data_IF_189972218038
#
_entry.id   IF_189972218038
#
_cell.length_a   1.000
_cell.length_b   1.000
_cell.length_c   1.000
_cell.angle_alpha   90.00
_cell.angle_beta   90.00
_cell.angle_gamma   90.00
#
_symmetry.space_group_name_H-M   'P 1'
#
loop_
_entity.id
_entity.type
_entity.pdbx_description
1 polymer ?
#
# COMPACT_ATOMS: atom_id res chain seq x y z
N UNK A 1 -2.59 -7.89 -14.69
CA UNK A 1 -4.32 -7.55 -14.54
C UNK A 1 -4.03 -6.11 -14.93
N UNK A 2 -5.12 -5.77 -15.52
CA UNK A 2 -5.70 -4.05 -16.19
C UNK A 2 -6.88 -4.21 -16.03
N UNK A 3 -6.65 -2.98 -15.08
CA UNK A 3 -8.27 -2.38 -15.01
C UNK A 3 -8.63 -1.06 -15.59
N UNK A 4 -9.60 -1.05 -16.77
CA UNK A 4 -9.52 0.16 -18.11
C UNK A 4 -10.52 0.58 -17.81
N UNK A 5 -10.84 1.91 -18.01
CA UNK A 5 -12.15 2.80 -18.22
C UNK A 5 -13.12 2.98 -16.78
N UNK A 6 -11.99 3.41 -15.99
CA UNK A 6 -12.51 3.76 -14.68
C UNK A 6 -12.63 5.44 -14.65
N UNK A 7 -13.98 5.83 -14.44
CA UNK A 7 -14.73 6.66 -14.40
C UNK A 7 -13.87 8.15 -13.22
N UNK A 8 -15.03 7.53 -11.85
CA UNK A 8 -14.88 7.83 -10.75
C UNK A 8 -14.66 6.76 -9.67
N UNK A 9 -13.88 6.72 -8.89
CA UNK A 9 -13.75 5.47 -7.60
C UNK A 9 -14.35 6.23 -6.09
N UNK A 10 -15.19 6.22 -5.65
CA UNK A 10 -15.46 7.01 -4.25
C UNK A 10 -15.71 6.07 -3.11
N UNK A 11 -15.15 5.93 -2.14
CA UNK A 11 -15.90 5.60 -1.00
C UNK A 11 -16.44 6.64 0.09
N UNK A 12 -17.80 6.41 0.02
CA UNK A 12 -18.48 7.75 0.79
C UNK A 12 -18.13 7.77 2.58
N UNK A 13 -17.61 6.42 3.07
CA UNK A 13 -17.78 6.64 4.61
C UNK A 13 -16.68 7.06 5.10
N UNK A 14 -16.78 7.78 6.46
CA UNK A 14 -15.52 8.37 7.44
C UNK A 14 -14.64 7.61 7.66
N UNK A 15 -13.45 7.31 7.36
CA UNK A 15 -12.30 6.89 7.48
C UNK A 15 -12.37 5.74 5.86
N UNK A 16 -12.92 5.54 4.95
CA UNK A 16 -13.25 5.13 4.11
C UNK A 16 -11.71 5.10 3.07
N UNK A 17 -11.23 3.94 2.62
CA UNK A 17 -10.26 4.11 1.37
C UNK A 17 -11.04 3.50 -0.08
N UNK A 18 -10.33 4.31 -0.79
CA UNK A 18 -10.80 4.29 -1.74
C UNK A 18 -9.53 3.97 -3.32
N UNK A 19 -9.35 3.14 -4.79
CA UNK A 19 -8.07 2.88 -4.97
C UNK A 19 -8.65 2.36 -6.40
N UNK A 20 -8.22 2.94 -7.40
CA UNK A 20 -8.89 2.64 -8.47
C UNK A 20 -8.67 1.02 -8.92
N UNK A 21 -7.03 0.42 -8.33
CA UNK A 21 -7.01 -1.13 -8.48
C UNK A 21 -7.56 -1.86 -7.40
N UNK A 22 -7.14 -1.08 -5.70
CA UNK A 22 -7.61 -1.39 -4.72
C UNK A 22 -7.64 -0.13 -3.35
N UNK A 23 -8.81 -0.90 -2.87
CA UNK A 23 -9.72 -0.07 -2.06
C UNK A 23 -8.48 0.05 -0.07
N UNK A 24 -8.50 -1.01 0.11
CA UNK A 24 -7.67 -1.52 1.22
C UNK A 24 -7.11 -2.82 1.21
N UNK A 25 -6.10 -2.76 1.11
CA UNK A 25 -4.72 -3.90 1.20
C UNK A 25 -3.67 -4.10 2.51
N UNK A 26 -4.56 -5.10 2.87
CA UNK A 26 -3.70 -5.55 4.43
C UNK A 26 -2.88 -6.99 4.43
N UNK A 27 -2.35 -7.35 5.50
CA UNK A 27 -1.58 -8.41 5.81
C UNK A 27 -2.44 -8.72 6.52
N UNK A 28 -2.69 -10.58 6.58
CA UNK A 28 -3.35 -11.16 7.22
C UNK A 28 -2.41 -11.33 8.35
N UNK A 29 -3.11 -11.68 9.65
CA UNK A 29 -2.41 -11.63 10.78
C UNK A 29 -1.86 -13.23 10.66
N UNK A 30 -0.32 -13.75 11.36
CA UNK A 30 -0.56 -14.76 11.34
C UNK A 30 -0.86 -15.74 12.57
N UNK A 31 -1.55 -15.38 13.48
CA UNK A 31 -2.34 -15.93 14.00
C UNK A 31 -3.75 -16.38 13.74
N UNK A 32 -3.86 -15.41 12.34
CA UNK A 32 -5.21 -16.28 11.60
C UNK A 32 -4.68 -17.52 10.34
N UNK A 33 -3.66 -17.73 10.43
CA UNK A 33 -3.51 -18.91 9.71
C UNK A 33 -2.84 -20.17 10.92
N UNK A 34 -2.38 -19.91 11.56
CA UNK A 34 -2.36 -21.07 12.40
C UNK A 34 -3.36 -20.90 13.90
N UNK A 35 -4.25 -21.70 13.16
CA UNK A 35 -5.32 -21.89 14.73
C UNK A 35 -4.57 -22.61 16.12
N UNK A 36 -5.09 -22.31 17.03
CA UNK A 36 -4.10 -22.91 18.24
C UNK A 36 -3.27 -23.92 18.39
N UNK A 37 -3.63 -24.54 17.96
CA UNK A 37 -2.83 -26.14 17.83
C UNK A 37 -1.66 -26.25 17.42
N UNK A 38 -0.83 -25.82 16.26
CA UNK A 38 0.80 -25.85 15.72
C UNK A 38 1.33 -24.76 15.68
N UNK A 39 1.75 -23.86 16.52
CA UNK A 39 2.76 -22.88 16.38
C UNK A 39 4.12 -23.91 16.73
N UNK A 40 4.13 -24.97 17.35
CA UNK A 40 5.60 -25.89 17.07
C UNK A 40 5.92 -26.48 16.32
N UNK A 41 4.79 -26.08 14.86
CA UNK A 41 5.40 -27.14 13.59
C UNK A 41 5.86 -25.87 12.91
N UNK A 42 5.55 -24.31 13.31
CA UNK A 42 6.29 -23.64 12.47
C UNK A 42 7.44 -22.96 13.10
N UNK A 43 8.46 -23.72 13.87
CA UNK A 43 9.48 -23.48 14.89
C UNK A 43 10.80 -23.57 13.75
N UNK A 44 10.49 -23.73 12.60
CA UNK A 44 11.92 -23.45 11.71
C UNK A 44 11.27 -22.19 10.65
N UNK A 45 12.36 -21.01 11.00
CA UNK A 45 12.01 -19.91 10.46
C UNK A 45 12.18 -19.67 8.81
N UNK A 46 12.72 -20.71 7.92
CA UNK A 46 12.23 -20.60 6.92
C UNK A 46 11.10 -20.95 6.22
N UNK A 47 10.43 -22.25 7.49
CA UNK A 47 9.10 -21.93 7.23
C UNK A 47 8.09 -21.06 7.18
N UNK A 48 8.53 -20.66 8.67
CA UNK A 48 7.34 -19.02 8.48
C UNK A 48 7.76 -18.44 7.67
N UNK A 49 9.29 -17.76 7.35
CA UNK A 49 9.78 -17.02 6.12
C UNK A 49 8.31 -17.19 5.04
N UNK A 50 8.39 -18.72 4.62
CA UNK A 50 7.63 -19.22 3.68
C UNK A 50 6.41 -18.68 3.58
N UNK A 51 5.72 -19.17 5.18
CA UNK A 51 4.30 -19.21 4.87
C UNK A 51 3.97 -17.44 4.95
N UNK A 52 4.67 -16.24 5.79
CA UNK A 52 4.66 -15.12 5.43
C UNK A 52 4.71 -14.55 4.40
N UNK A 53 5.09 -14.82 3.26
CA UNK A 53 5.05 -14.66 1.78
C UNK A 53 3.93 -14.86 1.32
N UNK A 54 3.27 -15.91 1.70
CA UNK A 54 1.69 -16.01 1.20
C UNK A 54 0.38 -15.22 1.85
N UNK A 55 1.35 -14.54 3.12
CA UNK A 55 0.03 -13.86 3.40
C UNK A 55 0.09 -12.01 3.10
N UNK A 56 1.24 -11.75 2.47
CA UNK A 56 1.40 -10.33 1.86
C UNK A 56 0.88 -10.08 0.47
N UNK A 57 0.14 -9.00 0.31
CA UNK A 57 -0.31 -8.73 -0.81
C UNK A 57 1.14 -8.36 -1.96
N UNK A 58 0.53 -9.27 -3.27
CA UNK A 58 1.76 -8.86 -4.47
C UNK A 58 0.44 -8.85 -5.47
N UNK A 59 1.08 -7.54 -6.48
CA UNK A 59 0.90 -7.18 -6.93
C UNK A 59 1.76 -7.33 -8.63
N UNK A 60 1.87 -7.90 -9.60
CA UNK A 60 2.51 -7.80 -10.93
C UNK A 60 1.80 -7.56 -11.77
N UNK A 61 2.28 -6.68 -12.63
CA UNK A 61 1.51 -6.03 -13.84
C UNK A 61 0.53 -5.68 -14.08
N UNK A 62 0.06 -5.14 -12.67
CA UNK A 62 -1.14 -4.91 -12.55
C UNK A 62 -1.27 -3.06 -12.63
N UNK A 63 -1.91 -2.66 -13.95
CA UNK A 63 -2.37 -0.98 -13.96
C UNK A 63 -4.21 -0.70 -14.02
N UNK A 64 -3.95 0.50 -13.60
CA UNK A 64 -5.34 1.18 -14.25
C UNK A 64 -5.24 2.21 -14.53
N UNK A 65 -6.33 2.47 -15.97
CA UNK A 65 -6.66 3.67 -17.05
C UNK A 65 -7.81 4.52 -16.34
N UNK A 66 -7.68 5.37 -15.83
CA UNK A 66 -8.84 6.58 -15.82
C UNK A 66 -9.15 7.21 -17.23
N UNK A 67 -10.95 7.14 -17.45
CA UNK A 67 -11.22 7.83 -18.70
C UNK A 67 -12.19 9.34 -18.06
N UNK A 68 -12.47 10.11 -19.30
CA UNK A 68 -13.40 10.97 -18.70
C UNK A 68 -13.18 11.62 -17.55
N UNK A 69 -12.26 12.52 -17.27
CA UNK A 69 -11.49 13.12 -16.43
C UNK A 69 -11.46 12.44 -15.12
N UNK A 70 -11.47 11.30 -15.00
CA UNK A 70 -11.77 10.27 -13.82
C UNK A 70 -10.71 10.64 -12.60
N UNK A 71 -11.36 10.33 -11.73
CA UNK A 71 -10.46 10.35 -10.40
C UNK A 71 -10.70 9.54 -9.31
N UNK A 72 -10.39 9.88 -7.91
CA UNK A 72 -10.44 9.07 -6.80
C UNK A 72 -10.88 9.99 -5.67
N UNK A 73 -11.83 9.99 -4.80
CA UNK A 73 -12.02 10.33 -3.81
C UNK A 73 -12.53 9.63 -2.06
N UNK A 74 -12.12 9.90 -1.10
CA UNK A 74 -12.38 9.10 -0.30
C UNK A 74 -11.47 10.15 1.62
N UNK A 75 -11.66 9.32 2.36
CA UNK A 75 -10.96 10.30 3.60
C UNK A 75 -9.47 9.94 3.23
N UNK A 76 -9.42 8.62 2.39
CA UNK A 76 -7.40 7.98 2.31
C UNK A 76 -7.88 7.64 0.84
N UNK A 77 -7.60 8.35 -0.02
CA UNK A 77 -7.60 8.45 -1.24
C UNK A 77 -6.00 8.13 -2.24
N UNK A 78 -6.20 6.73 -3.27
CA UNK A 78 -5.04 6.68 -4.13
C UNK A 78 -5.19 6.60 -5.14
N UNK A 79 -4.94 7.09 -6.50
CA UNK A 79 -4.95 6.59 -7.77
C UNK A 79 -4.42 4.99 -8.02
N UNK A 80 -3.96 3.93 -7.69
CA UNK A 80 -3.73 2.75 -7.48
C UNK A 80 -4.45 2.39 -6.39
N UNK A 81 -4.28 2.40 -5.07
CA UNK A 81 -4.17 1.99 -3.55
C UNK A 81 -4.53 3.23 -2.73
N UNK A 82 -6.14 3.20 -2.02
CA UNK A 82 -6.08 4.06 -1.01
C UNK A 82 -5.60 3.76 0.32
N UNK A 83 -5.36 2.37 0.59
CA UNK A 83 -4.41 1.94 1.60
C UNK A 83 -3.72 0.70 1.32
N UNK A 84 -2.33 1.02 1.60
CA UNK A 84 -1.88 -0.52 1.39
C UNK A 84 -0.65 -0.88 2.18
N UNK A 85 -0.60 -1.84 3.12
CA UNK A 85 -0.32 -2.21 4.18
C UNK A 85 0.77 -3.60 3.94
N UNK A 86 1.89 -3.24 3.73
CA UNK A 86 2.99 -3.99 3.72
C UNK A 86 2.79 -4.87 2.05
N UNK A 87 3.99 -5.65 1.87
CA UNK A 87 3.62 -6.41 0.61
C UNK A 87 4.39 -5.75 -0.62
N UNK A 88 3.83 -6.19 -1.83
CA UNK A 88 4.64 -5.66 -3.11
C UNK A 88 4.10 -5.54 -4.53
N UNK A 89 4.33 -4.30 -4.85
CA UNK A 89 3.61 -3.76 -6.39
C UNK A 89 4.79 -3.92 -6.81
N UNK A 90 4.69 -4.67 -8.30
CA UNK A 90 5.76 -4.53 -9.21
C UNK A 90 5.54 -5.07 -10.44
N UNK A 91 5.99 -3.62 -11.48
CA UNK A 91 5.36 -4.08 -12.98
C UNK A 91 6.67 -4.11 -14.13
N UNK A 92 7.65 -4.82 -13.30
CA UNK A 92 9.06 -4.64 -14.06
C UNK A 92 9.19 -5.61 -15.56
N UNK A 93 7.91 -6.31 -15.63
CA UNK A 93 7.76 -6.84 -16.58
C UNK A 93 6.76 -6.28 -17.72
N UNK A 94 6.17 -5.49 -17.36
CA UNK A 94 4.95 -4.75 -18.21
C UNK A 94 5.64 -4.15 -19.55
N UNK A 95 6.73 -4.53 -20.03
CA UNK A 95 7.65 -4.03 -21.45
C UNK A 95 8.42 -2.55 -20.90
N UNK A 96 9.46 -2.55 -21.34
CA UNK A 96 10.30 -1.09 -21.69
C UNK A 96 9.78 -0.12 -21.83
N UNK A 97 10.05 0.74 -20.97
CA UNK A 97 9.45 2.31 -20.64
C UNK A 97 8.19 2.14 -20.34
N UNK A 98 7.22 0.90 -19.84
CA UNK A 98 6.27 1.05 -19.08
C UNK A 98 6.53 0.74 -17.39
N UNK A 99 6.47 1.73 -16.48
CA UNK A 99 6.84 1.50 -15.53
C UNK A 99 5.54 2.42 -14.52
N UNK A 100 4.57 2.48 -14.99
CA UNK A 100 3.28 2.57 -14.85
C UNK A 100 2.04 1.96 -14.45
N UNK A 101 1.76 1.70 -12.93
CA UNK A 101 0.59 1.83 -12.37
C UNK A 101 -0.53 2.03 -12.31
N UNK A 102 -0.74 3.69 -12.89
CA UNK A 102 -1.60 4.64 -12.97
C UNK A 102 -1.75 5.09 -14.31
N UNK A 103 -2.72 5.80 -15.12
CA UNK A 103 -2.60 6.28 -16.13
C UNK A 103 -3.75 7.19 -16.57
N UNK A 104 -3.83 8.20 -17.08
CA UNK A 104 -4.61 8.97 -17.29
C UNK A 104 -5.79 9.15 -16.39
N UNK A 105 -5.04 8.98 -14.84
CA UNK A 105 -5.89 10.30 -13.70
C UNK A 105 -5.72 11.95 -13.79
N UNK A 106 -7.08 12.00 -13.46
CA UNK A 106 -7.02 13.47 -13.49
C UNK A 106 -7.44 14.19 -12.28
N UNK A 107 -8.12 13.45 -10.90
CA UNK A 107 -7.66 14.16 -9.61
C UNK A 107 -7.83 13.22 -9.03
N UNK A 108 -7.21 13.18 -7.32
CA UNK A 108 -7.24 12.66 -6.33
C UNK A 108 -7.73 13.44 -5.39
N UNK A 109 -9.02 13.16 -4.64
CA UNK A 109 -9.15 14.46 -3.35
C UNK A 109 -9.38 13.07 -1.77
N UNK A 110 -8.68 13.34 -1.11
CA UNK A 110 -8.64 12.58 -0.16
C UNK A 110 -9.34 13.92 0.89
N UNK A 111 -9.30 13.29 2.64
CA UNK A 111 -9.37 14.57 3.44
C UNK A 111 -8.46 13.96 4.15
N UNK A 112 -7.79 12.76 4.94
CA UNK A 112 -6.81 12.55 5.62
C UNK A 112 -5.53 12.13 4.65
N UNK A 113 -5.72 11.24 3.52
CA UNK A 113 -4.54 11.34 3.24
C UNK A 113 -4.81 11.25 1.37
N UNK A 114 -3.82 11.87 0.17
CA UNK A 114 -3.92 11.77 -0.97
C UNK A 114 -2.82 11.44 -1.43
N UNK A 115 -2.82 10.33 -2.52
CA UNK A 115 -1.57 9.71 -3.30
C UNK A 115 -2.01 9.40 -4.85
N UNK A 116 -1.38 10.08 -5.73
CA UNK A 116 -1.75 9.70 -7.29
C UNK A 116 -1.54 8.28 -7.39
N UNK A 117 -0.43 7.36 -6.64
CA UNK A 117 -0.34 5.98 -6.37
C UNK A 117 -1.09 5.48 -5.19
N UNK A 118 -0.71 5.71 -4.34
CA UNK A 118 -1.00 5.29 -2.82
C UNK A 118 -1.75 6.39 -2.09
N UNK A 119 -2.87 6.79 -1.17
CA UNK A 119 -3.22 7.40 -0.02
C UNK A 119 -2.52 7.04 1.12
N UNK A 120 -2.38 5.88 1.71
CA UNK A 120 -1.86 5.42 3.16
C UNK A 120 -1.22 4.33 2.40
N UNK A 121 0.82 4.67 2.49
CA UNK A 121 1.29 3.32 2.01
C UNK A 121 2.07 3.13 3.44
N UNK A 122 2.31 1.75 4.14
CA UNK A 122 2.79 1.93 5.36
C UNK A 122 3.32 0.20 5.90
N UNK A 123 4.45 -0.05 6.12
CA UNK A 123 4.94 -1.52 6.78
C UNK A 123 3.43 -1.86 7.79
N UNK A 124 3.70 -2.97 7.97
CA UNK A 124 2.25 -3.30 8.92
C UNK A 124 3.51 -3.38 9.86
N UNK A 125 2.94 -3.07 11.27
CA UNK A 125 3.88 -3.73 12.57
C UNK A 125 3.92 -5.06 12.42
N UNK A 126 5.30 -5.83 12.97
CA UNK A 126 4.93 -7.11 13.50
C UNK A 126 4.17 -7.18 14.87
N UNK A 127 3.74 -6.02 15.34
CA UNK A 127 3.04 -5.91 16.54
C UNK A 127 1.81 -5.51 15.96
N UNK A 128 1.05 -5.04 14.93
CA UNK A 128 -0.05 -5.10 14.79
C UNK A 128 -0.94 -6.00 14.13
N UNK A 129 -0.20 -7.13 13.61
CA UNK A 129 -0.41 -8.99 13.36
C UNK A 129 -0.83 -9.39 14.57
N UNK A 130 -1.62 -8.41 15.25
CA UNK A 130 -2.76 -9.43 16.37
C UNK A 130 -1.69 -9.48 17.75
N UNK A 131 -0.97 -8.39 18.47
CA UNK A 131 -0.45 -8.79 19.82
C UNK A 131 0.59 -8.60 19.70
N UNK A 132 2.13 -7.77 19.21
CA UNK A 132 3.27 -7.52 19.53
C UNK A 132 3.96 -8.49 19.61
N UNK A 133 5.30 -7.97 19.83
CA UNK A 133 6.51 -8.38 19.51
C UNK A 133 6.37 -10.01 20.73
N UNK A 134 5.46 -10.61 21.44
CA UNK A 134 4.72 -11.30 21.87
C UNK A 134 4.71 -12.63 21.10
N UNK A 135 4.43 -12.44 19.44
CA UNK A 135 4.72 -13.58 18.66
C UNK A 135 5.89 -14.01 18.83
N UNK A 136 6.94 -13.19 19.17
CA UNK A 136 8.79 -13.92 19.35
C UNK A 136 8.64 -13.73 20.36
N UNK A 137 8.07 -13.42 21.72
CA UNK A 137 8.45 -13.61 22.81
C UNK A 137 7.55 -14.70 23.76
N UNK A 138 6.66 -14.87 23.16
CA UNK A 138 5.55 -15.76 23.65
C UNK A 138 6.14 -17.64 23.67
N UNK A 139 6.90 -17.57 22.13
CA UNK A 139 7.23 -18.77 22.00
C UNK A 139 8.59 -19.06 22.55
N UNK A 140 8.92 -19.55 23.88
CA UNK A 140 10.18 -19.93 24.77
C UNK A 140 10.62 -21.24 24.13
N UNK A 141 11.45 -20.78 23.63
CA UNK A 141 12.25 -21.72 22.74
C UNK A 141 12.96 -21.61 21.00
N UNK A 142 12.26 -20.34 20.64
CA UNK A 142 13.00 -19.83 19.26
C UNK A 142 14.22 -19.67 19.50
N UNK A 143 15.18 -20.29 18.61
CA UNK A 143 16.47 -19.62 18.33
C UNK A 143 16.40 -18.77 17.45
N UNK A 144 15.84 -17.43 17.05
CA UNK A 144 15.99 -16.92 16.05
C UNK A 144 17.34 -15.67 16.01
N UNK A 145 18.11 -16.36 15.19
CA UNK A 145 19.32 -15.28 14.60
C UNK A 145 18.77 -13.89 14.56
N UNK A 146 19.74 -12.67 14.78
CA UNK A 146 19.44 -11.31 14.34
C UNK A 146 19.48 -11.42 12.73
N UNK A 147 20.18 -11.98 11.93
CA UNK A 147 19.25 -12.43 10.11
C UNK A 147 18.67 -12.52 9.94
N UNK A 148 17.57 -13.61 10.37
CA UNK A 148 16.08 -13.88 10.45
C UNK A 148 15.10 -13.42 10.84
N UNK A 149 15.46 -12.41 11.97
CA UNK A 149 14.42 -11.19 12.48
C UNK A 149 14.45 -10.41 11.29
N UNK A 150 15.96 -9.81 10.98
CA UNK A 150 15.82 -8.47 10.24
C UNK A 150 15.21 -9.44 8.70
N UNK A 151 15.08 -10.23 7.88
CA UNK A 151 14.67 -10.87 7.09
C UNK A 151 13.09 -10.55 7.28
N UNK A 152 12.84 -11.03 8.74
CA UNK A 152 11.25 -11.16 8.78
C UNK A 152 10.75 -9.34 8.64
N UNK A 153 11.35 -8.93 9.27
CA UNK A 153 10.75 -7.22 9.33
C UNK A 153 11.04 -6.78 7.80
N UNK A 154 12.03 -6.95 7.30
CA UNK A 154 11.73 -6.80 5.89
C UNK A 154 10.82 -7.01 4.86
N UNK A 155 10.59 -8.40 5.04
CA UNK A 155 8.79 -8.63 4.56
C UNK A 155 7.83 -8.11 4.54
N UNK A 156 7.89 -7.50 5.93
CA UNK A 156 6.62 -6.66 6.19
C UNK A 156 6.61 -5.23 5.60
N UNK A 157 8.29 -4.65 5.03
CA UNK A 157 8.00 -3.34 4.21
C UNK A 157 7.36 -3.48 3.10
N UNK A 158 6.58 -2.20 2.90
CA UNK A 158 6.13 -2.35 1.71
C UNK A 158 7.21 -1.86 0.43
N UNK A 159 7.39 -2.83 -0.82
CA UNK A 159 7.73 -2.70 -1.49
C UNK A 159 6.86 -2.40 -2.80
N UNK A 160 7.22 -1.18 -3.29
CA UNK A 160 6.29 -0.41 -4.94
C UNK A 160 7.78 0.00 -5.77
N UNK A 161 7.64 -0.70 -7.06
CA UNK A 161 8.71 -0.87 -8.01
C UNK A 161 7.89 -0.94 -9.10
N UNK A 162 9.11 -0.19 -10.16
CA UNK A 162 7.91 -0.21 -11.58
C UNK A 162 6.92 0.45 -11.64
N UNK A 163 5.86 1.11 -10.55
CA UNK A 163 4.76 1.33 -10.36
C UNK A 163 4.16 3.03 -10.46
N UNK A 164 4.93 4.00 -11.43
CA UNK A 164 4.84 5.22 -11.60
C UNK A 164 3.40 5.39 -11.88
N UNK A 165 3.21 7.11 -11.49
CA UNK A 165 1.67 7.71 -12.14
C UNK A 165 2.38 8.44 -13.30
N UNK A 166 1.07 8.22 -14.75
CA UNK A 166 1.19 8.58 -15.52
C UNK A 166 -0.46 9.63 -16.12
N UNK A 167 -0.47 10.95 -16.58
CA UNK A 167 -1.10 11.06 -16.93
C UNK A 167 -1.17 12.34 -18.29
N UNK A 168 -1.78 12.12 -19.53
CA UNK A 168 -1.16 12.93 -20.89
C UNK A 168 -1.85 14.16 -20.09
N UNK A 169 -2.94 14.85 -19.87
CA UNK A 169 -3.45 15.45 -19.08
C UNK A 169 -3.33 16.61 -18.23
N UNK A 170 -2.53 15.65 -17.45
CA UNK A 170 -2.34 16.41 -15.96
C UNK A 170 -3.37 15.99 -14.77
N UNK A 171 -2.94 15.54 -13.29
CA UNK A 171 -4.07 15.61 -12.28
C UNK A 171 -3.41 16.36 -11.47
N UNK A 172 -4.48 16.32 -10.30
CA UNK A 172 -4.26 17.28 -9.21
C UNK A 172 -4.69 16.09 -8.17
N UNK A 173 -4.07 16.33 -7.02
CA UNK A 173 -3.87 15.30 -5.93
C UNK A 173 -4.23 16.87 -4.37
N UNK A 174 -5.06 16.41 -3.71
CA UNK A 174 -5.60 17.35 -3.22
C UNK A 174 -6.04 16.59 -1.22
N UNK A 175 -5.53 16.72 -0.34
CA UNK A 175 -5.54 16.22 1.13
C UNK A 175 -6.88 17.77 1.63
N UNK A 176 -7.63 17.59 2.01
CA UNK A 176 -8.46 18.69 2.40
C UNK A 176 -9.20 18.67 4.13
N UNK A 177 -7.97 17.86 4.91
CA UNK A 177 -8.41 17.65 6.26
C UNK A 177 -8.08 18.99 7.16
N UNK A 178 -9.41 19.95 7.33
CA UNK A 178 -9.35 20.83 8.23
C UNK A 178 -9.71 20.66 9.49
N UNK A 179 -8.92 19.90 10.06
CA UNK A 179 -9.48 19.92 11.58
C UNK A 179 -9.14 20.93 12.74
N UNK A 180 -10.60 21.44 13.31
CA UNK A 180 -10.89 22.76 14.08
C UNK A 180 -9.91 22.30 15.71
N UNK A 181 -9.72 21.18 15.67
CA UNK A 181 -8.94 20.92 16.75
C UNK A 181 -7.56 20.00 17.19
N UNK A 182 -7.29 19.68 15.76
CA UNK A 182 -5.92 18.78 15.97
C UNK A 182 -4.69 18.88 14.88
N UNK A 183 -3.46 18.58 15.79
CA UNK A 183 -2.44 18.71 15.06
C UNK A 183 -1.93 18.15 13.70
N UNK A 184 -3.01 16.85 13.63
CA UNK A 184 -2.95 16.20 11.96
C UNK A 184 -3.92 16.86 10.48
N UNK A 185 -2.79 17.87 10.20
CA UNK A 185 -3.26 17.96 8.68
C UNK A 185 -3.51 17.04 7.97
N UNK A 186 -3.71 17.40 6.67
CA UNK A 186 -4.43 16.41 5.82
C UNK A 186 -3.11 15.95 4.91
N UNK A 187 -2.33 14.94 3.86
CA UNK A 187 -1.27 14.64 3.68
C UNK A 187 -1.54 14.70 2.03
N UNK A 188 -1.02 14.82 0.77
CA UNK A 188 -1.15 15.06 0.25
C UNK A 188 0.78 15.04 -1.02
N UNK A 189 0.33 13.49 -1.99
CA UNK A 189 1.97 13.65 -2.31
C UNK A 189 1.29 13.25 -3.94
N UNK A 190 2.42 13.66 -5.07
CA UNK A 190 2.17 13.06 -6.37
C UNK A 190 2.35 11.70 -6.70
N UNK A 191 2.97 11.39 -5.95
CA UNK A 191 2.79 9.65 -5.66
C UNK A 191 2.33 8.82 -4.71
N UNK A 192 2.64 9.08 -3.00
CA UNK A 192 2.17 8.69 -2.25
C UNK A 192 1.80 10.08 -0.84
N UNK A 193 0.25 9.75 -0.52
CA UNK A 193 0.57 10.91 0.40
C UNK A 193 0.77 10.93 1.70
N UNK A 194 0.56 9.30 2.90
CA UNK A 194 1.33 9.10 3.50
C UNK A 194 2.20 7.78 3.57
N UNK A 195 3.47 7.78 3.69
CA UNK A 195 4.57 6.44 3.41
C UNK A 195 5.23 6.60 5.04
N UNK A 196 5.25 5.26 5.24
CA UNK A 196 6.04 4.99 6.72
C UNK A 196 6.18 3.49 6.34
N UNK A 197 8.16 3.42 6.61
CA UNK A 197 8.47 2.25 6.28
C UNK A 197 8.08 1.44 5.13
N UNK A 198 7.85 2.49 3.68
CA UNK A 198 7.94 2.15 2.49
C UNK A 198 9.38 1.78 1.87
N UNK A 199 9.19 1.40 0.79
CA UNK A 199 10.47 1.28 0.12
C UNK A 199 10.44 1.47 -1.75
N UNK A 200 10.83 2.58 -1.94
CA UNK A 200 9.97 3.07 -3.34
C UNK A 200 11.35 3.02 -4.62
N UNK A 201 11.21 2.29 -5.60
CA UNK A 201 11.85 2.53 -6.30
C UNK A 201 11.61 2.16 -8.23
N UNK A 202 12.48 3.42 -9.20
CA UNK A 202 12.04 3.28 -10.51
C UNK A 202 10.44 3.49 -10.70
N UNK A 203 9.73 4.72 -9.41
CA UNK A 203 8.45 4.78 -9.61
C UNK A 203 8.87 6.80 -10.56
N UNK A 204 7.85 6.74 -11.04
CA UNK A 204 7.49 8.34 -11.73
C UNK A 204 6.63 9.08 -11.95
N UNK A 205 6.55 10.14 -11.42
CA UNK A 205 4.95 10.67 -11.89
C UNK A 205 5.60 11.90 -12.46
N UNK A 206 4.40 11.34 -13.63
CA UNK A 206 4.55 13.02 -14.89
C UNK A 206 3.02 13.80 -14.67
N UNK A 207 3.67 14.88 -14.80
CA UNK A 207 2.58 15.97 -15.11
C UNK A 207 1.33 16.23 -14.18
N UNK A 208 2.00 15.84 -12.62
CA UNK A 208 2.06 16.77 -11.80
C UNK A 208 1.11 18.42 -11.60
N UNK A 209 -0.09 18.74 -11.75
CA UNK A 209 0.21 20.09 -11.70
C UNK A 209 -0.05 20.44 -10.33
N UNK A 210 -0.52 20.32 -9.45
CA UNK A 210 -0.89 20.82 -8.05
C UNK A 210 -1.17 19.46 -7.08
N UNK A 211 -0.19 19.86 -6.37
CA UNK A 211 -0.71 19.10 -4.50
C UNK A 211 -0.55 20.09 -3.19
N UNK A 212 -2.09 20.30 -2.74
CA UNK A 212 -2.71 20.75 -1.83
C UNK A 212 -2.91 19.72 -0.36
#
# INVERSE_FOLDING_TARGET
>A
MSDKNLKEVTANDKDGFAGGFVGSSQTGGLADVAGEADVKALLNVNKLLGAVKYLLPSYTECTVTYVDKGGVAADTAGGFAGNFQSGTVNNQDAGEGNYYSVYNLDHVNGQSYAGGFGGNVYSGALADAGGGISILGGITGLNINVGDLLNLINAYIPYVQYAGVKSDNGFTVTANKIKSDDTNSGSAGGFIGYGSGVQVSHCDVTNLKHTK
#
